data_IF_607612734530
#
_entry.id   IF_607612734530
#
_cell.length_a   1.000
_cell.length_b   1.000
_cell.length_c   1.000
_cell.angle_alpha   90.00
_cell.angle_beta   90.00
_cell.angle_gamma   90.00
#
_symmetry.space_group_name_H-M   'P 1'
#
loop_
_entity.id
_entity.type
_entity.pdbx_description
1 polymer ?
#
# COMPACT_ATOMS: atom_id res chain seq x y z
N UNK A 1 -21.79 16.24 -3.67
CA UNK A 1 -22.33 16.89 -5.45
C UNK A 1 -21.16 17.67 -4.94
N UNK A 2 -19.65 17.43 -5.21
CA UNK A 2 -18.77 18.08 -5.22
C UNK A 2 -18.73 18.74 -6.70
N UNK A 3 -18.17 20.35 -6.27
CA UNK A 3 -18.12 21.69 -7.46
C UNK A 3 -19.41 22.07 -8.35
N UNK A 4 -20.37 22.14 -7.75
CA UNK A 4 -21.36 22.72 -8.44
C UNK A 4 -22.05 21.94 -9.69
N UNK A 5 -21.76 21.27 -10.11
CA UNK A 5 -22.68 20.44 -11.31
C UNK A 5 -23.48 20.12 -11.21
N UNK A 6 -24.08 20.01 -12.21
CA UNK A 6 -25.46 19.63 -12.36
C UNK A 6 -25.69 17.22 -13.00
N UNK A 7 -26.42 16.23 -12.68
CA UNK A 7 -25.83 14.96 -12.52
C UNK A 7 -26.22 14.98 -14.43
N UNK A 8 -26.85 16.06 -15.38
CA UNK A 8 -27.14 15.85 -16.62
C UNK A 8 -25.87 17.03 -17.34
N UNK A 9 -24.72 17.08 -16.67
CA UNK A 9 -23.77 18.17 -17.24
C UNK A 9 -22.84 16.78 -17.54
N UNK A 10 -22.97 15.62 -16.25
CA UNK A 10 -21.36 15.06 -15.79
C UNK A 10 -21.89 13.70 -16.80
N UNK A 11 -22.94 13.52 -16.94
CA UNK A 11 -23.38 12.24 -18.07
C UNK A 11 -23.32 12.57 -19.13
N UNK A 12 -22.99 13.93 -19.87
CA UNK A 12 -22.55 13.43 -21.36
C UNK A 12 -21.84 14.25 -21.77
N UNK A 13 -20.58 13.98 -20.57
CA UNK A 13 -18.75 14.12 -20.81
C UNK A 13 -18.60 12.64 -21.73
N UNK A 14 -17.58 12.90 -22.27
CA UNK A 14 -16.95 11.34 -22.76
C UNK A 14 -15.75 10.47 -21.34
N UNK A 15 -15.49 9.91 -21.84
CA UNK A 15 -14.71 8.97 -20.79
C UNK A 15 -13.21 9.47 -20.28
N UNK A 16 -12.69 10.23 -21.36
CA UNK A 16 -11.57 10.75 -21.39
C UNK A 16 -12.00 12.37 -20.30
N UNK A 17 -12.89 12.90 -20.95
CA UNK A 17 -13.08 14.39 -20.16
C UNK A 17 -13.53 14.11 -18.13
N UNK A 18 -14.20 12.66 -18.20
CA UNK A 18 -14.54 12.46 -17.07
C UNK A 18 -13.19 11.80 -16.09
N UNK A 19 -12.68 11.34 -16.53
CA UNK A 19 -11.53 10.84 -15.91
C UNK A 19 -10.03 12.11 -15.62
N UNK A 20 -10.37 13.64 -16.82
CA UNK A 20 -9.98 14.46 -16.18
C UNK A 20 -10.59 15.25 -15.89
N UNK A 21 -11.53 14.98 -15.27
CA UNK A 21 -12.71 15.85 -14.36
C UNK A 21 -12.32 15.51 -12.71
N UNK A 22 -12.48 13.68 -12.50
CA UNK A 22 -12.26 13.35 -11.02
C UNK A 22 -10.68 13.40 -10.98
N UNK A 23 -10.06 13.61 -11.82
CA UNK A 23 -8.37 13.87 -11.51
C UNK A 23 -8.14 15.22 -11.40
N UNK A 24 -8.72 15.89 -11.14
CA UNK A 24 -9.35 17.24 -11.51
C UNK A 24 -9.54 18.14 -9.29
N UNK A 25 -10.69 16.86 -9.37
CA UNK A 25 -11.45 16.92 -8.59
C UNK A 25 -10.93 16.16 -6.98
N UNK A 26 -9.83 15.63 -7.36
CA UNK A 26 -8.82 14.70 -6.54
C UNK A 26 -7.78 16.01 -6.20
N UNK A 27 -7.30 16.79 -7.01
CA UNK A 27 -6.70 17.49 -6.86
C UNK A 27 -6.83 19.12 -6.04
N UNK A 28 -8.68 19.15 -5.84
CA UNK A 28 -8.67 20.00 -5.43
C UNK A 28 -9.13 19.29 -3.61
N UNK A 29 -9.20 17.91 -3.40
CA UNK A 29 -9.64 17.51 -2.54
C UNK A 29 -8.41 17.28 -1.42
N UNK A 30 -7.46 17.10 -2.17
CA UNK A 30 -6.24 17.48 -1.28
C UNK A 30 -5.77 18.54 -1.43
N UNK A 31 -6.55 19.19 -0.34
CA UNK A 31 -5.71 20.33 -0.18
C UNK A 31 -4.15 20.28 0.67
N UNK A 32 -3.18 20.75 -0.07
CA UNK A 32 -2.13 20.36 0.35
C UNK A 32 -1.45 19.43 -0.39
N UNK A 33 -1.48 18.24 -0.87
CA UNK A 33 -0.64 17.61 -1.14
C UNK A 33 -0.04 17.93 -2.28
N UNK A 34 0.98 18.11 -2.27
CA UNK A 34 2.37 18.25 -3.20
C UNK A 34 2.82 16.89 -3.81
N UNK A 35 2.54 16.53 -4.93
CA UNK A 35 3.26 15.46 -5.05
C UNK A 35 4.37 15.32 -5.29
N UNK A 36 5.18 14.42 -4.93
CA UNK A 36 6.56 14.21 -4.02
C UNK A 36 7.23 14.44 -5.28
N UNK A 37 8.40 15.27 -5.54
CA UNK A 37 8.96 15.33 -6.60
C UNK A 37 9.93 13.62 -6.90
N UNK A 38 10.06 13.16 -8.05
CA UNK A 38 10.57 11.92 -8.29
C UNK A 38 12.19 11.95 -7.44
N UNK A 39 12.41 12.92 -7.50
CA UNK A 39 13.75 13.47 -6.40
C UNK A 39 13.83 12.88 -5.41
N UNK A 40 12.59 12.96 -4.35
CA UNK A 40 12.19 12.70 -2.87
C UNK A 40 12.42 11.39 -2.41
N UNK A 41 11.40 10.71 -3.94
CA UNK A 41 11.35 9.02 -4.32
C UNK A 41 12.69 8.23 -4.39
N UNK A 42 13.17 8.81 -5.17
CA UNK A 42 14.82 8.56 -5.43
C UNK A 42 15.74 8.05 -4.30
N UNK A 43 15.84 9.61 -3.48
CA UNK A 43 16.42 9.89 -2.26
C UNK A 43 15.67 9.23 -1.02
N UNK A 44 15.31 8.80 -0.96
CA UNK A 44 14.03 7.63 -0.14
C UNK A 44 15.00 6.31 -0.57
N UNK A 45 14.83 6.22 -1.32
CA UNK A 45 15.24 4.77 -2.34
C UNK A 45 16.32 4.65 -1.48
N UNK A 46 17.68 5.35 -2.51
CA UNK A 46 19.08 5.19 -2.45
C UNK A 46 19.24 5.07 -0.52
N UNK A 47 18.72 6.08 0.37
CA UNK A 47 19.02 6.07 1.69
C UNK A 47 18.43 4.47 2.51
N UNK A 48 17.19 4.01 2.03
CA UNK A 48 16.58 2.98 1.80
C UNK A 48 17.97 1.77 1.41
N UNK A 49 18.28 1.80 0.20
CA UNK A 49 19.09 0.62 0.17
C UNK A 49 20.99 0.91 1.13
N UNK A 50 21.14 2.19 1.07
CA UNK A 50 22.55 1.96 1.88
C UNK A 50 22.09 1.23 3.27
N UNK A 51 20.89 1.53 3.75
CA UNK A 51 20.62 1.25 5.13
C UNK A 51 20.40 -0.49 5.32
N UNK A 52 19.98 -0.78 4.18
CA UNK A 52 20.25 -2.27 3.97
C UNK A 52 21.20 -3.34 3.88
N UNK A 53 22.16 -2.57 3.19
CA UNK A 53 23.84 -2.54 2.81
C UNK A 53 24.43 -2.86 4.25
N UNK A 54 24.54 -1.75 5.13
CA UNK A 54 24.87 -1.14 6.03
C UNK A 54 24.31 -2.51 7.57
N UNK A 55 23.32 -3.12 6.97
CA UNK A 55 22.38 -3.71 8.02
C UNK A 55 21.79 -3.34 9.30
N UNK A 56 21.59 -1.67 9.30
CA UNK A 56 20.70 -0.99 10.29
C UNK A 56 19.18 -0.56 9.58
N UNK A 57 18.89 -1.71 10.76
CA UNK A 57 17.45 -1.31 10.67
C UNK A 57 16.50 -0.42 11.66
N UNK A 58 17.83 0.19 12.61
CA UNK A 58 16.62 1.35 12.90
C UNK A 58 16.77 2.37 11.96
N UNK A 59 17.83 2.33 11.76
CA UNK A 59 17.76 3.78 10.45
C UNK A 59 16.35 3.37 9.45
N UNK A 60 16.53 2.65 8.92
CA UNK A 60 15.67 1.61 7.63
C UNK A 60 14.16 1.94 8.25
N UNK A 61 13.91 2.21 9.40
CA UNK A 61 12.50 2.40 10.13
C UNK A 61 12.10 3.80 9.69
N UNK A 62 13.24 4.11 10.32
CA UNK A 62 13.26 6.14 10.30
C UNK A 62 13.03 6.38 8.86
N UNK A 63 13.29 5.89 7.66
CA UNK A 63 13.61 6.12 6.57
C UNK A 63 11.72 5.86 5.70
N UNK A 64 11.69 4.31 6.22
CA UNK A 64 10.33 4.35 6.27
C UNK A 64 9.28 5.11 6.82
N UNK A 65 9.43 5.43 7.98
CA UNK A 65 8.58 6.25 8.75
C UNK A 65 8.35 7.93 8.11
N UNK A 66 9.59 8.30 7.65
CA UNK A 66 9.41 9.44 7.07
C UNK A 66 8.51 9.14 5.61
N UNK A 67 9.17 8.15 4.67
CA UNK A 67 8.52 7.77 3.09
C UNK A 67 6.80 7.82 3.98
N UNK A 68 6.18 7.09 4.65
CA UNK A 68 5.26 7.23 5.02
C UNK A 68 4.42 8.65 4.94
N UNK A 69 5.10 9.69 5.75
CA UNK A 69 4.82 10.85 6.29
C UNK A 69 4.85 11.92 5.18
N UNK A 70 5.78 11.59 4.06
CA UNK A 70 6.04 12.33 3.03
C UNK A 70 5.05 12.35 1.83
N UNK A 71 5.10 10.53 1.23
CA UNK A 71 4.45 10.23 0.19
C UNK A 71 2.95 9.83 0.38
N UNK A 72 1.86 10.22 -1.07
CA UNK A 72 0.59 9.39 -0.88
C UNK A 72 0.53 7.68 -0.39
N UNK A 73 -0.38 7.57 -0.28
CA UNK A 73 -0.46 6.16 0.42
C UNK A 73 0.11 4.92 -1.27
N UNK A 74 -0.47 5.52 -2.50
CA UNK A 74 -0.42 5.03 -4.09
C UNK A 74 0.77 5.39 -3.82
N UNK A 75 1.69 6.42 -3.97
CA UNK A 75 2.96 6.50 -4.24
C UNK A 75 4.14 5.73 -3.11
N UNK A 76 3.61 6.06 -2.16
CA UNK A 76 4.73 4.79 -1.27
C UNK A 76 4.60 3.14 -1.23
N UNK A 77 3.09 2.68 -1.65
CA UNK A 77 3.37 1.47 -1.67
C UNK A 77 3.97 1.17 -3.20
N UNK A 78 3.68 2.08 -4.66
CA UNK A 78 3.51 1.85 -5.82
C UNK A 78 5.17 2.25 -6.46
N UNK A 79 5.53 3.20 -5.81
CA UNK A 79 6.43 3.91 -6.94
C UNK A 79 7.53 3.29 -5.44
N UNK A 80 7.69 3.08 -4.25
CA UNK A 80 8.88 2.78 -3.29
C UNK A 80 8.72 1.76 -3.10
N UNK A 81 8.06 1.36 -1.97
CA UNK A 81 8.28 -0.14 -1.71
C UNK A 81 8.06 -1.51 -2.24
N UNK A 82 7.23 -1.35 -3.58
CA UNK A 82 7.43 -2.08 -4.65
C UNK A 82 8.67 -2.08 -5.32
N UNK A 83 8.98 -1.27 -5.74
CA UNK A 83 10.56 -1.54 -6.45
C UNK A 83 11.38 -1.70 -5.08
N UNK A 84 11.71 -1.28 -4.43
CA UNK A 84 12.71 -1.46 -2.87
C UNK A 84 12.45 -2.93 -3.19
N UNK A 85 11.52 -3.61 -2.68
CA UNK A 85 11.19 -5.13 -2.63
C UNK A 85 11.75 -5.64 -3.49
N UNK A 86 11.43 -5.41 -4.54
CA UNK A 86 11.74 -5.78 -6.13
C UNK A 86 13.91 -5.71 -6.34
N UNK A 87 14.57 -4.61 -5.88
CA UNK A 87 15.39 -4.38 -5.57
C UNK A 87 16.40 -5.02 -5.01
N UNK A 88 16.27 -5.27 -3.79
CA UNK A 88 16.85 -5.75 -2.62
C UNK A 88 16.78 -7.59 -3.29
N UNK A 89 15.39 -8.11 -3.43
CA UNK A 89 15.71 -9.29 -3.77
C UNK A 89 16.20 -9.59 -4.75
N UNK A 90 15.86 -9.03 -6.07
CA UNK A 90 17.06 -9.05 -7.08
C UNK A 90 18.91 -9.19 -7.00
N UNK A 91 18.83 -8.13 -6.27
CA UNK A 91 20.30 -8.22 -5.46
C UNK A 91 21.05 -9.32 -4.65
N UNK A 92 20.02 -10.29 -3.84
CA UNK A 92 20.34 -10.73 -3.04
C UNK A 92 20.54 -11.99 -3.94
N UNK A 93 19.70 -12.50 -4.95
CA UNK A 93 19.38 -13.20 -6.31
C UNK A 93 20.95 -13.34 -6.57
N UNK A 94 21.43 -11.89 -6.91
CA UNK A 94 22.76 -12.09 -7.84
C UNK A 94 24.34 -11.76 -6.63
N UNK A 95 23.48 -11.85 -5.33
CA UNK A 95 24.82 -12.26 -4.09
C UNK A 95 25.21 -10.54 -3.74
N UNK A 96 24.90 -9.87 -4.38
CA UNK A 96 25.30 -8.12 -4.18
C UNK A 96 25.02 -8.14 -2.23
N UNK A 97 23.28 -8.58 -2.04
CA UNK A 97 22.98 -8.21 -0.76
C UNK A 97 22.66 -9.96 -0.09
N UNK A 98 23.19 -10.12 0.81
CA UNK A 98 22.94 -11.35 1.64
C UNK A 98 22.16 -11.01 2.02
N UNK A 99 21.97 -12.61 2.18
CA UNK A 99 20.17 -13.36 2.62
C UNK A 99 19.91 -12.91 4.08
N UNK A 100 20.54 -12.66 4.94
CA UNK A 100 20.51 -11.62 6.57
C UNK A 100 19.79 -10.41 6.20
N UNK A 101 20.69 -9.60 5.22
CA UNK A 101 20.25 -7.94 4.87
C UNK A 101 18.74 -7.89 4.27
N UNK A 102 18.48 -9.16 3.24
CA UNK A 102 17.13 -9.15 2.84
C UNK A 102 15.99 -9.45 3.73
N UNK A 103 16.64 -10.44 4.36
CA UNK A 103 15.28 -11.20 5.83
C UNK A 103 15.20 -9.52 6.57
N UNK A 104 16.24 -8.82 7.07
CA UNK A 104 16.06 -7.48 8.08
C UNK A 104 15.29 -6.54 7.84
N UNK A 105 15.63 -6.34 6.16
CA UNK A 105 14.64 -5.49 5.60
C UNK A 105 13.34 -6.11 5.45
N UNK A 106 12.75 -7.16 4.71
CA UNK A 106 11.85 -7.46 4.56
C UNK A 106 10.74 -7.30 6.33
N UNK A 107 11.58 -7.79 7.76
CA UNK A 107 11.33 -7.54 8.31
C UNK A 107 10.85 -5.99 8.90
N UNK A 108 11.61 -5.08 8.61
CA UNK A 108 10.98 -3.64 8.67
C UNK A 108 10.09 -3.25 7.35
N UNK A 109 10.33 -3.29 6.40
CA UNK A 109 9.05 -3.12 5.91
C UNK A 109 7.80 -3.62 5.78
N UNK A 110 7.56 -4.88 6.40
CA UNK A 110 6.24 -5.31 6.75
C UNK A 110 6.11 -4.92 8.51
N UNK A 111 6.92 -4.43 8.87
CA UNK A 111 6.75 -3.89 10.12
C UNK A 111 5.75 -2.32 9.91
N UNK A 112 6.26 -1.90 8.88
CA UNK A 112 5.85 -0.54 9.05
C UNK A 112 4.39 -0.84 7.87
N UNK A 113 4.66 -1.85 7.18
CA UNK A 113 3.11 -1.78 6.05
C UNK A 113 1.85 -2.17 7.25
N UNK A 114 2.33 -2.91 8.60
CA UNK A 114 1.17 -3.54 9.15
C UNK A 114 1.09 -2.24 9.94
N UNK A 115 1.65 -1.61 10.63
CA UNK A 115 1.77 0.03 11.42
C UNK A 115 0.49 0.86 10.87
N UNK A 116 0.76 0.73 8.86
CA UNK A 116 0.03 1.32 8.12
C UNK A 116 -1.22 0.95 8.08
N UNK A 117 -1.51 -0.43 7.65
CA UNK A 117 -2.68 -1.20 8.12
C UNK A 117 -3.95 -0.57 9.08
N UNK A 118 -3.20 -1.05 10.14
CA UNK A 118 -3.75 -0.60 11.57
C UNK A 118 -4.49 0.81 11.73
N UNK A 119 -3.12 1.53 11.29
CA UNK A 119 -4.34 3.25 11.18
C UNK A 119 -5.42 3.44 10.22
N UNK A 120 -4.89 2.60 9.28
CA UNK A 120 -6.05 3.29 8.07
C UNK A 120 -7.62 2.33 8.44
N UNK A 121 -7.16 1.30 9.37
CA UNK A 121 -9.08 0.73 10.04
C UNK A 121 -9.90 1.83 10.59
N UNK A 122 -10.54 2.10 9.73
CA UNK A 122 -11.89 2.35 10.15
C UNK A 122 -13.61 1.81 9.78
N UNK A 123 -14.09 1.47 11.29
CA UNK A 123 -15.48 0.46 11.03
C UNK A 123 -16.09 2.20 10.43
N UNK A 124 -16.58 1.82 9.38
CA UNK A 124 -18.01 2.92 8.76
C UNK A 124 -18.61 1.72 8.44
N UNK A 125 -20.47 2.68 9.06
CA UNK A 125 -21.42 1.60 9.09
C UNK A 125 -22.22 1.33 7.80
N UNK A 126 -21.59 2.28 6.68
CA UNK A 126 -21.90 1.88 5.51
C UNK A 126 -21.19 1.29 4.12
N UNK A 127 -20.00 0.91 4.71
CA UNK A 127 -18.91 0.56 3.50
C UNK A 127 -19.26 -1.41 2.88
N UNK A 128 -18.80 -1.11 1.45
CA UNK A 128 -18.61 -2.51 1.12
C UNK A 128 -17.74 -3.28 1.86
N UNK A 129 -17.95 -4.44 2.36
CA UNK A 129 -16.84 -5.55 3.28
C UNK A 129 -16.34 -6.57 2.10
N UNK A 130 -14.82 -6.90 2.49
CA UNK A 130 -13.98 -7.90 1.42
C UNK A 130 -13.47 -8.65 2.45
N UNK A 131 -13.36 -10.50 2.28
CA UNK A 131 -12.76 -11.03 3.18
C UNK A 131 -11.85 -11.49 2.09
N UNK A 132 -10.23 -11.28 2.51
CA UNK A 132 -9.39 -11.66 2.27
C UNK A 132 -8.56 -12.84 3.07
N UNK A 133 -8.07 -13.80 2.29
CA UNK A 133 -7.72 -15.21 2.50
C UNK A 133 -6.14 -15.44 2.07
N UNK A 134 -5.38 -16.44 2.12
CA UNK A 134 -4.74 -17.21 1.33
C UNK A 134 -4.58 -18.30 1.32
N UNK A 135 -4.53 -19.39 0.54
CA UNK A 135 -4.61 -20.99 0.56
C UNK A 135 -3.46 -21.19 0.79
N UNK A 136 -2.09 -20.56 -0.02
CA UNK A 136 -1.01 -21.07 0.44
C UNK A 136 -0.25 -20.66 2.03
N UNK A 137 -0.03 -21.97 2.49
CA UNK A 137 0.51 -22.10 4.16
C UNK A 137 1.62 -21.47 4.16
N UNK A 138 2.59 -20.51 3.24
CA UNK A 138 3.74 -19.67 3.44
C UNK A 138 3.64 -18.37 3.92
N UNK A 139 4.28 -17.86 4.15
CA UNK A 139 4.07 -16.69 5.37
C UNK A 139 3.64 -15.60 4.67
N UNK A 140 3.34 -14.75 5.02
CA UNK A 140 2.23 -13.71 4.77
C UNK A 140 2.91 -12.58 3.75
N UNK A 141 2.54 -12.64 2.58
CA UNK A 141 3.40 -12.05 1.66
C UNK A 141 3.09 -10.48 1.62
N UNK A 142 4.20 -9.74 1.36
CA UNK A 142 4.26 -8.19 1.68
C UNK A 142 3.15 -7.84 0.96
N UNK A 143 3.16 -8.51 -0.27
CA UNK A 143 2.23 -8.22 -1.52
C UNK A 143 0.84 -8.36 -0.85
N UNK A 144 0.18 -9.54 0.02
CA UNK A 144 -0.92 -9.20 0.72
C UNK A 144 -1.36 -8.13 1.23
N UNK A 145 -0.12 -7.68 2.13
CA UNK A 145 -0.22 -6.70 3.15
C UNK A 145 -0.42 -5.32 2.36
N UNK A 146 0.31 -4.90 1.27
CA UNK A 146 -0.09 -3.68 0.33
C UNK A 146 -1.91 -3.95 -0.49
N UNK A 147 -1.87 -5.10 -0.28
CA UNK A 147 -3.64 -5.22 -0.88
C UNK A 147 -4.48 -4.77 -0.12
N UNK A 148 -4.08 -5.06 1.20
CA UNK A 148 -5.31 -4.93 2.49
C UNK A 148 -5.07 -3.76 2.82
N UNK A 149 -4.31 -2.61 2.48
CA UNK A 149 -3.66 -1.26 2.57
C UNK A 149 -4.67 -0.61 1.63
N UNK A 150 -4.63 -1.03 -0.05
CA UNK A 150 -4.87 -0.39 -0.71
C UNK A 150 -6.52 -0.37 -0.55
N UNK A 151 -7.21 -1.45 -0.76
CA UNK A 151 -8.37 -1.27 -0.52
C UNK A 151 -8.90 -1.08 0.73
N UNK A 152 -8.78 -0.73 2.07
CA UNK A 152 -8.62 -0.09 2.93
C UNK A 152 -8.77 1.44 2.86
N UNK A 153 -7.97 1.68 2.01
CA UNK A 153 -7.77 3.36 1.43
C UNK A 153 -8.43 3.67 0.39
N UNK A 154 -9.23 3.24 -0.30
CA UNK A 154 -10.77 3.17 -1.69
C UNK A 154 -11.94 2.71 -0.59
N UNK A 155 -12.05 2.81 0.88
CA UNK A 155 -12.69 2.49 1.95
C UNK A 155 -13.61 1.50 2.05
N UNK A 156 -12.60 0.18 1.80
CA UNK A 156 -14.03 -1.05 1.92
C UNK A 156 -13.45 -1.47 3.67
N UNK A 157 -14.07 -1.75 4.06
CA UNK A 157 -13.78 -2.95 5.37
C UNK A 157 -13.64 -4.05 5.07
N UNK A 158 -12.62 -4.33 6.00
CA UNK A 158 -11.46 -5.95 5.54
C UNK A 158 -11.36 -6.77 6.77
N UNK A 159 -11.69 -7.75 6.53
CA UNK A 159 -11.41 -8.96 7.50
C UNK A 159 -10.56 -10.17 6.73
N UNK A 160 -9.62 -9.93 7.11
CA UNK A 160 -8.14 -10.53 7.05
C UNK A 160 -8.22 -11.40 7.50
N UNK A 161 -8.64 -13.12 7.25
CA UNK A 161 -8.28 -14.30 8.11
C UNK A 161 -7.30 -14.61 7.99
N UNK A 162 -5.83 -14.24 7.27
CA UNK A 162 -4.71 -15.07 7.50
C UNK A 162 -4.59 -16.08 6.45
N UNK A 163 -3.13 -16.95 6.07
CA UNK A 163 -2.70 -17.78 5.51
C UNK A 163 -3.19 -19.60 5.61
N UNK A 164 -2.98 -19.67 4.55
CA UNK A 164 -2.85 -21.96 4.60
C UNK A 164 -4.59 -21.96 5.28
N UNK A 165 -5.56 -20.74 4.81
CA UNK A 165 -7.08 -21.25 5.25
C UNK A 165 -7.80 -21.94 4.98
N UNK A 166 -8.21 -23.19 4.79
CA UNK A 166 -8.84 -23.56 3.62
C UNK A 166 -9.92 -23.41 3.30
N UNK A 167 -10.55 -24.00 1.62
CA UNK A 167 -11.49 -23.56 1.04
C UNK A 167 -12.75 -23.09 2.17
N UNK A 168 -13.71 -24.43 2.71
CA UNK A 168 -14.64 -24.12 3.12
C UNK A 168 -14.92 -23.19 4.54
N UNK A 169 -13.74 -22.99 5.01
CA UNK A 169 -13.29 -21.82 5.96
C UNK A 169 -13.49 -20.53 5.12
N UNK A 170 -13.14 -20.24 4.04
CA UNK A 170 -12.65 -19.21 3.54
C UNK A 170 -14.68 -18.79 3.30
N UNK A 171 -15.25 -19.60 3.30
CA UNK A 171 -16.55 -19.96 2.25
C UNK A 171 -17.64 -19.66 3.81
N UNK A 172 -17.07 -19.89 4.64
CA UNK A 172 -17.71 -20.27 5.61
C UNK A 172 -17.56 -18.18 6.40
N UNK A 173 -16.41 -18.18 6.25
CA UNK A 173 -16.08 -16.39 6.49
C UNK A 173 -16.44 -15.01 5.63
N UNK A 174 -16.78 -15.70 4.78
CA UNK A 174 -17.55 -14.56 3.52
C UNK A 174 -19.11 -14.63 3.50
N UNK A 175 -19.70 -15.77 4.35
CA UNK A 175 -21.00 -15.68 4.49
C UNK A 175 -21.60 -14.75 5.82
N UNK A 176 -20.80 -14.88 6.68
CA UNK A 176 -20.98 -14.60 8.14
C UNK A 176 -20.50 -13.34 8.48
N UNK A 177 -19.55 -12.97 7.44
CA UNK A 177 -19.10 -10.96 7.39
C UNK A 177 -20.40 -10.22 6.75
N UNK A 178 -20.55 -9.80 8.04
CA UNK A 178 -22.25 -9.05 8.04
C UNK A 178 -21.71 -7.55 8.03
#
# INVERSE_FOLDING_TARGET
IAAGRRIGDIAALSYDDLFELVMGDESSAAVGYRRPSTGTIMELFDESVSCVKEMNSWKLDNVLSNAVAVLSTNDFLIEFIKPLTNYIHDECSRGSIRYAQEKMSKLCIRTCLNNMYLRLRSSKEDCPRLVIASLLSEHESLDTIMHLIVAQNVGWDITYIGNGVPHDEITYAASNVR
#
